data_IF_583662188847
#
_entry.id   IF_583662188847
#
_cell.length_a   1.000
_cell.length_b   1.000
_cell.length_c   1.000
_cell.angle_alpha   90.00
_cell.angle_beta   90.00
_cell.angle_gamma   90.00
#
_symmetry.space_group_name_H-M   'P 1'
#
loop_
_entity.id
_entity.type
_entity.pdbx_description
1 polymer ?
#
# COMPACT_ATOMS: atom_id res chain seq x y z
N UNK A 1 -28.30 53.18 83.15
CA UNK A 1 -26.98 53.97 83.48
C UNK A 1 -25.82 53.29 82.55
N UNK A 2 -25.46 53.71 81.44
CA UNK A 2 -24.32 53.81 80.47
C UNK A 2 -24.33 52.48 79.29
N UNK A 3 -24.38 53.17 78.01
CA UNK A 3 -23.96 53.92 77.02
C UNK A 3 -22.45 53.12 76.68
N UNK A 4 -22.64 52.62 75.63
CA UNK A 4 -21.57 52.96 74.71
C UNK A 4 -21.76 52.00 73.25
N UNK A 5 -21.82 52.48 72.27
CA UNK A 5 -21.05 52.73 71.14
C UNK A 5 -20.34 52.23 69.96
N UNK A 6 -21.15 52.15 69.21
CA UNK A 6 -20.16 51.99 67.88
C UNK A 6 -18.64 51.74 67.26
N UNK A 7 -18.80 50.99 66.67
CA UNK A 7 -17.36 51.32 65.23
C UNK A 7 -17.59 50.02 64.25
N UNK A 8 -17.75 50.59 63.04
CA UNK A 8 -18.10 50.09 62.08
C UNK A 8 -16.47 49.96 61.60
N UNK A 9 -16.73 49.30 60.74
CA UNK A 9 -15.33 48.68 59.59
C UNK A 9 -15.54 48.46 58.70
N UNK A 10 -15.60 49.04 57.26
CA UNK A 10 -15.52 48.41 55.94
C UNK A 10 -13.95 48.27 55.13
N UNK A 11 -14.04 47.07 55.31
CA UNK A 11 -12.89 46.66 54.17
C UNK A 11 -13.15 45.12 53.64
N UNK A 12 -14.48 44.85 52.86
CA UNK A 12 -13.96 43.85 51.97
C UNK A 12 -14.79 44.21 50.76
N UNK A 13 -14.07 44.65 50.16
CA UNK A 13 -14.52 44.67 48.78
C UNK A 13 -13.72 44.51 47.43
N UNK A 14 -12.71 44.16 47.42
CA UNK A 14 -11.70 44.49 46.49
C UNK A 14 -10.45 42.94 45.84
N UNK A 15 -11.03 41.85 46.22
CA UNK A 15 -10.03 40.88 46.23
C UNK A 15 -10.62 40.01 45.19
N UNK A 16 -11.74 39.72 44.74
CA UNK A 16 -12.83 38.76 43.95
C UNK A 16 -12.63 38.98 42.46
N UNK A 17 -12.09 40.40 41.90
CA UNK A 17 -12.33 40.40 40.29
C UNK A 17 -11.16 39.97 39.99
N UNK A 18 -9.48 39.92 40.42
CA UNK A 18 -8.42 39.48 39.82
C UNK A 18 -8.36 38.02 39.50
N UNK A 19 -8.67 36.93 40.20
CA UNK A 19 -8.83 35.54 39.85
C UNK A 19 -9.92 35.13 38.99
N UNK A 20 -11.00 35.75 38.90
CA UNK A 20 -11.90 35.25 37.54
C UNK A 20 -11.16 35.89 35.98
N UNK A 21 -10.39 36.90 35.74
CA UNK A 21 -9.85 37.58 34.43
C UNK A 21 -8.61 36.64 34.15
N UNK A 22 -7.78 35.95 35.13
CA UNK A 22 -6.74 34.98 34.97
C UNK A 22 -7.31 33.43 34.82
N UNK A 23 -8.30 32.93 35.11
CA UNK A 23 -9.12 31.60 34.74
C UNK A 23 -9.74 31.95 33.36
N UNK A 24 -10.40 33.12 32.91
CA UNK A 24 -10.83 33.00 31.80
C UNK A 24 -9.79 33.03 30.65
N UNK A 25 -8.73 33.70 30.47
CA UNK A 25 -7.40 33.98 30.20
C UNK A 25 -6.93 32.59 29.32
N UNK A 26 -6.72 31.72 30.63
CA UNK A 26 -5.93 30.61 30.78
C UNK A 26 -6.77 29.63 29.55
N UNK A 27 -8.14 29.94 30.20
CA UNK A 27 -9.15 28.55 29.31
C UNK A 27 -9.05 28.79 27.79
N UNK A 28 -8.86 30.72 27.63
CA UNK A 28 -9.17 30.75 25.98
C UNK A 28 -7.67 30.00 25.02
N UNK A 29 -6.66 30.11 26.19
CA UNK A 29 -5.34 29.95 25.18
C UNK A 29 -5.22 28.27 25.16
N UNK A 30 -6.41 27.59 26.31
CA UNK A 30 -5.99 26.12 26.14
C UNK A 30 -6.89 25.66 24.95
N UNK A 31 -7.97 26.39 24.58
CA UNK A 31 -9.13 26.49 23.35
C UNK A 31 -8.27 26.40 21.93
N UNK A 32 -6.54 26.94 22.11
CA UNK A 32 -6.18 27.73 21.31
C UNK A 32 -4.97 26.51 20.12
N UNK A 33 -5.15 25.57 21.21
CA UNK A 33 -4.14 24.35 20.48
C UNK A 33 -4.73 22.89 20.10
N UNK A 34 -5.90 23.26 19.85
CA UNK A 34 -6.61 22.11 19.03
C UNK A 34 -6.22 22.54 17.65
N UNK A 35 -5.08 22.39 17.19
CA UNK A 35 -4.98 21.97 15.79
C UNK A 35 -5.36 20.51 15.20
N UNK A 36 -6.37 21.05 14.73
CA UNK A 36 -7.44 20.14 14.14
C UNK A 36 -6.84 19.42 13.43
N UNK A 37 -6.53 18.23 13.56
CA UNK A 37 -6.19 16.93 12.73
C UNK A 37 -6.76 17.17 11.98
N UNK A 38 -6.64 17.51 10.77
CA UNK A 38 -7.11 17.42 9.58
C UNK A 38 -6.94 15.98 9.08
N UNK A 39 -7.35 15.28 8.92
CA UNK A 39 -8.15 13.84 8.52
C UNK A 39 -7.31 14.20 6.53
N UNK A 40 -6.07 13.70 6.63
CA UNK A 40 -5.36 13.98 5.70
C UNK A 40 -6.72 13.13 4.64
N UNK A 41 -6.64 13.23 3.40
CA UNK A 41 -7.64 12.85 2.20
C UNK A 41 -7.37 11.45 1.53
N UNK A 42 -7.91 10.63 1.90
CA UNK A 42 -8.01 9.27 1.47
C UNK A 42 -7.75 9.02 0.06
N UNK A 43 -7.13 8.79 -0.76
CA UNK A 43 -7.43 8.32 -2.42
C UNK A 43 -7.32 6.59 -2.35
N UNK A 44 -8.02 6.33 -3.70
CA UNK A 44 -8.31 5.39 -3.98
C UNK A 44 -7.34 4.68 -5.12
N UNK A 45 -6.38 4.05 -5.41
CA UNK A 45 -5.75 4.11 -6.53
C UNK A 45 -6.94 2.85 -7.39
N UNK A 46 -6.42 3.48 -8.80
CA UNK A 46 -7.28 2.09 -9.70
C UNK A 46 -6.43 2.72 -10.98
N UNK A 47 -6.41 2.04 -12.17
CA UNK A 47 -5.92 1.92 -13.24
C UNK A 47 -7.35 2.13 -14.50
N UNK A 48 -7.24 3.80 -14.89
CA UNK A 48 -8.12 3.85 -15.97
C UNK A 48 -7.55 3.19 -17.27
N UNK A 49 -7.92 2.04 -17.56
CA UNK A 49 -6.80 1.27 -19.22
C UNK A 49 -7.49 2.94 -20.11
N UNK A 50 -6.51 2.95 -20.81
CA UNK A 50 -6.47 3.82 -21.93
C UNK A 50 -6.78 2.69 -23.15
N UNK A 51 -7.05 3.50 -23.96
CA UNK A 51 -7.78 2.57 -25.45
C UNK A 51 -6.78 2.08 -25.90
N UNK A 52 -6.63 1.17 -27.06
CA UNK A 52 -5.62 0.42 -27.43
C UNK A 52 -4.24 0.37 -27.65
N UNK A 53 -4.38 -0.12 -26.03
CA UNK A 53 -3.08 -0.53 -25.19
C UNK A 53 -1.87 0.81 -25.24
N UNK A 54 -2.57 2.06 -25.02
CA UNK A 54 -2.18 3.39 -24.77
C UNK A 54 -1.25 2.78 -23.26
N UNK A 55 -0.58 3.84 -22.67
CA UNK A 55 -0.21 3.97 -21.39
C UNK A 55 -1.18 4.65 -20.72
N UNK A 56 -1.60 4.16 -19.35
CA UNK A 56 -2.47 5.14 -19.02
C UNK A 56 -1.79 6.13 -18.05
N UNK A 57 -2.70 7.48 -17.90
CA UNK A 57 -2.23 8.00 -16.51
C UNK A 57 -2.30 8.13 -15.52
N UNK A 58 -1.98 8.75 -14.70
CA UNK A 58 -2.87 8.75 -13.25
C UNK A 58 -3.70 9.74 -13.08
N UNK A 59 -4.80 9.67 -12.29
CA UNK A 59 -5.38 10.73 -12.43
C UNK A 59 -4.93 12.06 -11.67
N UNK A 60 -4.95 13.25 -12.05
CA UNK A 60 -4.39 14.73 -11.74
C UNK A 60 -4.24 14.75 -10.48
N UNK A 61 -5.11 14.25 -9.49
CA UNK A 61 -5.19 14.58 -8.01
C UNK A 61 -4.77 13.62 -7.45
N UNK A 62 -3.60 12.10 -8.28
CA UNK A 62 -2.93 11.49 -7.64
C UNK A 62 -1.70 11.44 -8.42
N UNK A 63 -0.87 12.94 -9.16
CA UNK A 63 -0.18 12.53 -9.73
C UNK A 63 1.46 12.81 -9.18
N UNK A 64 0.95 13.54 -7.40
CA UNK A 64 2.18 13.78 -6.60
C UNK A 64 2.80 12.29 -6.15
N UNK A 65 2.15 10.84 -6.63
CA UNK A 65 2.94 9.91 -6.46
C UNK A 65 4.11 9.66 -6.42
N UNK A 66 4.65 9.94 -7.66
CA UNK A 66 5.56 10.04 -7.50
C UNK A 66 7.03 10.56 -7.09
N UNK A 67 6.60 11.93 -6.47
CA UNK A 67 7.15 13.14 -5.90
C UNK A 67 7.49 12.39 -4.10
N UNK A 68 6.34 11.58 -3.42
CA UNK A 68 6.66 10.68 -2.40
C UNK A 68 6.93 8.86 -2.59
N UNK A 69 7.62 8.34 -4.01
CA UNK A 69 8.55 7.31 -4.01
C UNK A 69 7.84 6.53 -4.26
N UNK A 70 6.50 6.63 -4.93
CA UNK A 70 5.49 6.28 -5.44
C UNK A 70 5.90 5.81 -7.55
N UNK A 71 4.93 4.31 -7.52
CA UNK A 71 5.03 4.04 -8.75
C UNK A 71 4.21 3.67 -9.62
N UNK A 72 3.84 3.66 -10.79
CA UNK A 72 2.53 2.87 -10.75
C UNK A 72 2.86 2.14 -12.24
N UNK A 73 4.05 2.73 -12.70
CA UNK A 73 4.14 2.34 -14.37
C UNK A 73 5.72 2.80 -14.71
N UNK A 74 6.09 1.68 -15.83
CA UNK A 74 7.42 2.51 -16.22
C UNK A 74 8.36 3.83 -16.29
N UNK A 75 9.28 3.91 -16.37
CA UNK A 75 9.38 5.37 -16.43
C UNK A 75 9.65 5.26 -18.10
N UNK A 76 10.14 4.78 -18.80
CA UNK A 76 10.64 4.74 -20.47
C UNK A 76 9.19 4.32 -20.99
N UNK A 77 9.08 5.15 -21.80
CA UNK A 77 7.75 4.69 -22.61
C UNK A 77 7.87 3.63 -23.73
N UNK A 78 8.85 4.06 -24.39
CA UNK A 78 9.43 3.63 -25.46
C UNK A 78 10.00 1.72 -24.97
N UNK A 79 10.70 1.24 -23.78
CA UNK A 79 10.65 0.27 -23.74
C UNK A 79 10.01 -0.71 -23.41
N UNK A 80 9.32 -2.01 -24.30
CA UNK A 80 8.85 -3.02 -24.04
C UNK A 80 9.09 -3.79 -22.66
N UNK A 81 8.68 -3.36 -21.75
CA UNK A 81 8.99 -4.53 -20.16
C UNK A 81 7.45 -4.23 -19.64
N UNK A 82 7.70 -5.42 -19.02
CA UNK A 82 6.29 -5.69 -17.92
C UNK A 82 6.79 -5.98 -16.59
N UNK A 83 6.56 -5.31 -15.95
CA UNK A 83 6.99 -5.84 -14.31
C UNK A 83 5.81 -6.58 -13.76
N UNK A 84 6.08 -7.48 -13.12
CA UNK A 84 4.89 -9.12 -12.70
C UNK A 84 4.66 -9.01 -11.35
N UNK A 85 3.71 -8.25 -11.05
CA UNK A 85 3.39 -8.34 -9.37
C UNK A 85 1.84 -8.91 -8.99
N UNK A 86 2.26 -9.91 -7.64
CA UNK A 86 1.11 -10.43 -7.01
C UNK A 86 1.22 -10.00 -6.00
N UNK A 87 -0.25 -9.51 -5.37
CA UNK A 87 -0.85 -9.38 -4.47
C UNK A 87 -1.45 -11.12 -3.71
N UNK A 88 -0.49 -11.57 -2.68
CA UNK A 88 -0.88 -12.68 -1.89
C UNK A 88 -0.71 -12.92 -0.54
N UNK A 89 -2.07 -13.36 0.09
CA UNK A 89 -2.34 -12.99 1.42
C UNK A 89 -2.83 -14.78 1.92
N UNK A 90 -2.51 -15.42 1.08
CA UNK A 90 -2.69 -16.91 1.81
C UNK A 90 -2.87 -17.86 0.37
N UNK A 91 -2.55 -19.35 0.41
CA UNK A 91 -2.46 -20.17 -0.35
C UNK A 91 -3.70 -20.83 -0.84
N UNK A 92 -4.29 -21.44 -2.12
CA UNK A 92 -5.63 -22.46 -2.13
C UNK A 92 -5.17 -23.55 -3.59
N UNK A 93 -3.43 -23.45 -3.72
CA UNK A 93 -3.09 -24.38 -4.87
C UNK A 93 -2.79 -24.21 -5.91
N UNK A 94 -2.76 -22.50 -6.11
CA UNK A 94 -2.31 -21.57 -7.26
C UNK A 94 -1.30 -21.05 -7.19
N UNK A 95 -0.54 -20.72 -6.56
CA UNK A 95 0.77 -19.98 -5.91
C UNK A 95 1.73 -20.75 -6.54
N UNK A 96 1.83 -22.20 -6.04
CA UNK A 96 2.75 -23.17 -6.68
C UNK A 96 2.86 -23.05 -8.05
N UNK A 97 1.84 -23.41 -8.42
CA UNK A 97 1.47 -23.42 -10.48
C UNK A 97 2.01 -21.81 -10.67
N UNK A 98 1.91 -21.26 -10.24
CA UNK A 98 2.28 -19.69 -10.71
C UNK A 98 3.49 -19.82 -10.82
N UNK A 99 4.39 -19.95 -9.88
CA UNK A 99 5.90 -20.12 -9.36
C UNK A 99 6.74 -20.86 -10.87
N UNK A 100 5.99 -22.49 -10.50
CA UNK A 100 6.20 -23.53 -11.94
C UNK A 100 6.16 -22.75 -13.66
N UNK A 101 5.23 -21.54 -13.70
CA UNK A 101 5.07 -20.82 -14.82
C UNK A 101 6.15 -20.23 -14.89
N UNK A 102 6.17 -19.35 -14.14
CA UNK A 102 7.35 -18.32 -13.79
C UNK A 102 9.03 -19.04 -14.26
N UNK A 103 9.10 -19.60 -13.33
CA UNK A 103 10.52 -20.52 -13.91
C UNK A 103 10.65 -20.65 -15.22
N UNK A 104 9.48 -21.50 -15.60
CA UNK A 104 9.73 -22.00 -16.92
C UNK A 104 9.86 -20.99 -18.24
N UNK A 105 9.59 -19.70 -18.01
CA UNK A 105 9.51 -18.64 -18.66
C UNK A 105 11.14 -17.96 -18.13
N UNK A 106 11.96 -18.19 -17.37
CA UNK A 106 12.66 -17.51 -16.61
C UNK A 106 12.33 -15.58 -16.41
N UNK A 107 10.69 -16.04 -15.96
CA UNK A 107 10.79 -14.53 -15.40
C UNK A 107 10.51 -14.18 -13.91
N UNK A 108 10.56 -13.33 -13.29
CA UNK A 108 10.82 -13.04 -12.27
C UNK A 108 9.48 -11.90 -11.73
N UNK A 109 8.61 -12.12 -10.68
CA UNK A 109 7.74 -11.83 -10.14
C UNK A 109 8.16 -10.85 -8.67
N UNK A 110 7.43 -9.69 -7.98
CA UNK A 110 7.15 -9.34 -6.72
C UNK A 110 6.15 -10.25 -6.30
N UNK A 111 6.06 -10.81 -5.44
CA UNK A 111 4.58 -11.22 -3.98
C UNK A 111 4.29 -10.35 -3.27
N UNK A 112 3.95 -9.42 -3.19
CA UNK A 112 3.22 -8.51 -2.12
C UNK A 112 2.52 -9.60 -1.10
N UNK A 113 3.19 -9.97 -0.15
CA UNK A 113 2.75 -10.94 0.82
C UNK A 113 2.08 -10.60 2.15
N UNK A 114 1.45 -11.01 2.57
CA UNK A 114 1.01 -10.63 3.94
C UNK A 114 1.00 -12.08 4.98
N UNK A 115 1.38 -11.60 6.91
CA UNK A 115 1.56 -12.63 7.72
C UNK A 115 0.98 -13.33 7.38
N UNK A 116 -0.54 -13.56 7.03
CA UNK A 116 -1.03 -14.95 7.34
C UNK A 116 -0.21 -16.69 6.10
N UNK A 117 -0.17 -15.65 4.80
CA UNK A 117 0.53 -16.61 3.91
C UNK A 117 2.02 -16.93 4.61
N UNK A 118 2.86 -16.11 5.26
CA UNK A 118 3.94 -16.34 5.63
C UNK A 118 4.09 -17.49 7.31
N UNK A 119 2.94 -16.95 7.89
CA UNK A 119 2.71 -18.41 9.14
C UNK A 119 2.13 -19.34 8.52
N UNK A 120 1.43 -20.19 7.62
CA UNK A 120 0.81 -21.02 7.01
C UNK A 120 1.84 -22.02 5.98
N UNK A 121 2.06 -21.02 5.11
CA UNK A 121 3.12 -21.57 3.75
C UNK A 121 4.44 -21.10 3.99
N UNK A 122 5.14 -21.38 4.61
CA UNK A 122 6.51 -20.68 4.78
C UNK A 122 7.54 -21.22 3.77
N UNK A 123 7.69 -22.45 3.63
CA UNK A 123 8.10 -23.13 2.60
C UNK A 123 8.01 -22.23 1.00
N UNK A 124 6.60 -21.74 0.85
CA UNK A 124 6.53 -21.28 -0.45
C UNK A 124 7.10 -19.99 -0.53
N UNK A 125 6.95 -19.26 0.25
CA UNK A 125 8.01 -17.87 0.95
C UNK A 125 8.80 -18.30 0.62
N UNK A 126 9.72 -19.11 1.24
CA UNK A 126 11.09 -19.96 0.93
C UNK A 126 12.08 -19.62 -0.47
N UNK A 127 10.39 -20.63 -1.43
CA UNK A 127 10.69 -21.11 -2.56
C UNK A 127 10.71 -19.82 -3.40
N UNK A 128 9.58 -18.74 -3.44
CA UNK A 128 9.52 -17.48 -4.08
C UNK A 128 10.82 -16.47 -3.41
N UNK A 129 11.72 -16.64 -2.67
CA UNK A 129 12.86 -15.96 -2.59
C UNK A 129 13.78 -16.85 -3.31
N UNK A 130 13.85 -18.42 -3.35
CA UNK A 130 15.00 -18.96 -3.65
C UNK A 130 14.96 -18.74 -5.41
N UNK A 131 14.05 -18.95 -5.86
CA UNK A 131 13.46 -18.46 -7.07
C UNK A 131 14.06 -17.15 -7.40
N UNK A 132 14.34 -16.28 -7.01
CA UNK A 132 14.48 -14.68 -7.48
C UNK A 132 13.51 -13.94 -7.01
N UNK A 133 12.20 -14.16 -7.21
CA UNK A 133 11.55 -13.46 -7.28
C UNK A 133 11.51 -12.55 -5.91
N UNK A 134 11.00 -11.28 -5.69
CA UNK A 134 10.79 -10.42 -4.48
C UNK A 134 9.70 -10.67 -3.89
N UNK A 135 10.32 -11.00 -2.53
CA UNK A 135 9.20 -11.00 -1.14
C UNK A 135 8.85 -9.70 -0.77
N UNK A 136 8.15 -8.57 -1.20
CA UNK A 136 7.17 -7.48 -0.74
C UNK A 136 6.61 -7.16 0.54
N UNK A 137 6.60 -6.11 0.68
CA UNK A 137 5.29 -5.70 2.09
C UNK A 137 3.86 -5.11 1.68
N UNK A 138 2.92 -6.51 1.85
CA UNK A 138 1.53 -5.46 1.80
C UNK A 138 0.96 -5.85 3.24
N UNK A 139 1.58 -5.16 4.21
CA UNK A 139 1.29 -5.00 5.16
C UNK A 139 0.97 -6.76 6.13
N UNK A 140 1.14 -6.56 7.75
CA UNK A 140 0.89 -7.87 8.46
C UNK A 140 -0.72 -8.37 8.29
N UNK A 141 -1.65 -7.66 8.22
CA UNK A 141 -3.01 -8.11 8.36
C UNK A 141 -4.26 -7.69 7.63
N UNK A 142 -3.23 -6.68 6.39
CA UNK A 142 -4.24 -6.31 4.94
C UNK A 142 -5.38 -5.08 5.79
N UNK A 143 -4.97 -4.23 6.65
CA UNK A 143 -5.70 -3.15 7.56
C UNK A 143 -5.57 -2.15 6.28
N UNK A 144 -7.00 -1.28 6.53
CA UNK A 144 -7.12 0.13 6.18
C UNK A 144 -5.86 1.15 6.56
N UNK A 145 -4.57 1.10 5.86
CA UNK A 145 -3.69 2.02 6.20
C UNK A 145 -4.07 3.50 6.94
N UNK A 146 -4.95 3.91 5.90
CA UNK A 146 -5.21 5.32 5.71
C UNK A 146 -6.27 5.73 7.15
N UNK A 147 -6.28 4.78 7.77
CA UNK A 147 -6.70 4.88 9.41
C UNK A 147 -6.25 5.14 10.88
N UNK A 148 -5.23 4.55 10.30
CA UNK A 148 -3.98 4.12 11.47
C UNK A 148 -2.87 5.32 11.93
N UNK A 149 -2.84 4.71 12.85
CA UNK A 149 -1.58 6.51 13.41
C UNK A 149 -0.59 5.83 12.62
N UNK A 150 0.87 7.08 12.50
CA UNK A 150 1.90 6.60 12.17
C UNK A 150 2.49 5.51 12.64
N UNK A 151 2.60 5.64 14.48
CA UNK A 151 3.19 4.36 14.88
C UNK A 151 2.68 2.76 14.64
N UNK A 152 1.39 3.31 14.36
CA UNK A 152 0.70 1.33 14.24
C UNK A 152 0.47 1.47 12.79
N UNK A 153 0.80 2.09 11.80
CA UNK A 153 1.53 1.70 10.37
C UNK A 153 2.90 1.45 10.02
N UNK A 154 3.72 2.09 11.10
CA UNK A 154 5.29 1.17 10.96
C UNK A 154 5.00 0.15 11.47
N UNK A 155 4.84 -0.13 12.70
CA UNK A 155 4.07 -1.21 13.30
C UNK A 155 3.39 -2.76 12.29
N UNK A 156 2.95 -1.77 11.72
CA UNK A 156 2.33 -3.32 10.88
C UNK A 156 3.47 -3.54 9.48
N UNK A 157 4.34 -2.98 9.16
CA UNK A 157 4.86 -2.86 8.22
C UNK A 157 6.56 -4.04 8.44
N UNK A 158 7.06 -3.51 10.24
CA UNK A 158 7.78 -3.72 10.63
C UNK A 158 7.40 -5.06 11.19
N UNK A 159 6.04 -5.31 11.94
CA UNK A 159 6.09 -6.68 11.97
C UNK A 159 5.83 -8.04 11.09
N UNK A 160 5.51 -7.75 9.42
CA UNK A 160 5.56 -8.44 8.60
C UNK A 160 7.02 -8.77 8.37
N UNK A 161 8.13 -7.69 8.08
CA UNK A 161 9.43 -8.10 8.39
C UNK A 161 9.82 -8.83 9.31
N UNK A 162 9.58 -8.72 10.48
CA UNK A 162 10.13 -9.59 11.28
C UNK A 162 9.91 -11.11 11.40
N UNK A 163 8.18 -11.26 10.62
CA UNK A 163 7.34 -12.83 10.57
C UNK A 163 8.44 -13.04 9.40
N UNK A 164 8.71 -12.75 8.54
CA UNK A 164 9.54 -12.80 7.05
C UNK A 164 10.89 -13.56 7.93
N UNK A 165 11.83 -12.59 8.03
CA UNK A 165 13.07 -12.99 9.02
C UNK A 165 13.20 -14.21 10.07
N UNK A 166 11.85 -14.60 10.95
CA UNK A 166 12.35 -15.18 11.87
C UNK A 166 11.26 -17.24 11.50
N UNK A 167 9.93 -16.42 10.51
CA UNK A 167 9.81 -18.41 10.24
C UNK A 167 10.47 -18.28 9.07
N UNK A 168 10.30 -17.87 7.99
CA UNK A 168 11.01 -18.17 6.75
C UNK A 168 12.28 -17.78 6.21
N UNK A 169 13.49 -17.07 7.14
CA UNK A 169 14.93 -16.81 6.94
C UNK A 169 14.87 -15.73 5.75
N UNK A 170 13.44 -15.12 5.30
CA UNK A 170 13.84 -14.49 4.26
C UNK A 170 13.60 -12.62 4.44
N UNK A 171 14.58 -12.14 3.72
CA UNK A 171 14.13 -10.60 4.09
C UNK A 171 13.36 -10.12 3.54
N UNK A 172 12.14 -8.91 3.73
CA UNK A 172 11.41 -8.13 2.56
C UNK A 172 12.04 -7.23 2.18
N UNK A 173 11.93 -7.29 0.73
CA UNK A 173 12.30 -6.46 -0.15
C UNK A 173 11.63 -5.17 -0.36
N UNK A 174 12.23 -3.91 0.18
CA UNK A 174 12.10 -2.46 0.71
C UNK A 174 10.60 -2.01 -0.77
N UNK A 175 9.73 -2.86 -1.04
CA UNK A 175 8.99 -2.54 -1.86
C UNK A 175 7.25 -2.56 -1.18
N UNK A 176 6.44 -1.83 -0.79
CA UNK A 176 5.50 -1.66 -0.18
C UNK A 176 4.01 -1.68 -0.97
N UNK A 177 3.06 -2.31 -0.70
CA UNK A 177 1.66 -1.99 -1.81
C UNK A 177 0.95 -2.03 -0.67
N UNK A 178 -0.07 -0.30 -0.37
CA UNK A 178 -1.05 -0.27 0.44
C UNK A 178 -2.04 -1.59 -0.16
N UNK A 179 -2.76 -1.94 1.33
CA UNK A 179 -4.41 -2.96 1.11
C UNK A 179 -5.30 -1.64 0.21
N UNK A 180 -6.14 -2.91 -0.95
CA UNK A 180 -6.98 -1.93 -1.45
C UNK A 180 -6.44 -1.17 -2.92
N UNK A 181 -5.55 -1.10 -2.87
CA UNK A 181 -4.95 0.67 -3.44
C UNK A 181 -5.44 1.95 -2.26
N UNK A 182 -5.68 1.84 -1.40
CA UNK A 182 -6.05 2.65 -0.13
C UNK A 182 -4.78 3.64 0.33
N UNK A 183 -4.67 5.11 0.22
CA UNK A 183 -3.27 5.68 0.41
C UNK A 183 -3.85 6.80 0.80
N UNK A 184 -3.06 7.69 1.45
CA UNK A 184 -2.79 9.06 1.55
C UNK A 184 -1.30 9.28 1.51
N UNK A 185 -1.15 10.84 1.10
CA UNK A 185 0.19 11.75 1.61
C UNK A 185 1.36 10.63 2.53
N UNK A 186 0.80 10.89 4.11
CA UNK A 186 0.96 10.79 4.97
C UNK A 186 1.84 9.13 4.78
N UNK A 187 0.70 8.23 4.34
CA UNK A 187 0.97 6.88 4.29
C UNK A 187 2.53 6.82 2.95
N UNK A 188 2.22 7.19 2.27
CA UNK A 188 3.68 7.85 0.83
C UNK A 188 5.05 7.79 1.87
N UNK A 189 5.07 9.26 2.45
CA UNK A 189 5.97 9.11 3.09
C UNK A 189 6.52 8.74 4.35
N UNK A 190 5.60 8.22 5.42
CA UNK A 190 5.97 7.29 6.29
C UNK A 190 6.66 6.23 6.20
N UNK A 191 5.86 5.25 4.58
CA UNK A 191 6.65 4.27 4.16
C UNK A 191 7.90 4.17 3.22
N UNK A 192 8.35 5.89 2.80
CA UNK A 192 9.21 6.12 1.93
C UNK A 192 10.46 6.62 3.04
N UNK A 193 9.77 6.95 4.32
CA UNK A 193 10.68 7.46 5.53
C UNK A 193 10.88 5.78 6.20
N UNK A 194 10.65 4.58 5.82
CA UNK A 194 11.04 3.68 6.47
C UNK A 194 11.88 2.62 5.10
N UNK A 195 12.46 3.56 4.26
CA UNK A 195 13.24 3.11 3.17
C UNK A 195 12.07 2.10 1.95
N UNK A 196 11.08 1.98 2.48
CA UNK A 196 9.99 1.26 1.11
C UNK A 196 9.71 2.66 -0.33
N UNK A 197 9.40 1.81 -1.46
CA UNK A 197 9.08 2.58 -2.53
C UNK A 197 7.37 1.73 -2.61
N UNK A 198 6.48 2.75 -2.79
CA UNK A 198 5.23 2.12 -2.86
C UNK A 198 4.71 2.09 -4.48
N UNK A 199 4.64 1.05 -4.48
CA UNK A 199 3.95 0.23 -5.69
C UNK A 199 2.53 -0.08 -5.92
N UNK A 200 1.84 0.62 -7.15
CA UNK A 200 0.80 0.82 -7.58
C UNK A 200 0.86 -0.16 -8.72
N UNK A 201 -0.48 -0.58 -9.60
CA UNK A 201 -0.24 -1.00 -10.69
C UNK A 201 -0.27 -0.15 -12.06
N UNK A 202 -0.60 -0.29 -13.04
CA UNK A 202 -1.13 -0.06 -14.67
C UNK A 202 -1.95 -0.31 -15.58
N UNK A 203 -1.88 -2.18 -15.09
CA UNK A 203 -2.60 -3.02 -15.57
C UNK A 203 -3.29 -3.84 -14.61
N UNK A 204 -4.77 -4.52 -14.39
CA UNK A 204 -5.20 -5.23 -13.62
C UNK A 204 -6.29 -5.47 -13.89
N UNK A 205 -7.03 -5.95 -13.28
CA UNK A 205 -8.76 -7.14 -13.56
C UNK A 205 -9.23 -7.24 -12.13
N UNK A 206 -10.12 -7.86 -12.47
CA UNK A 206 -11.48 -8.01 -11.01
C UNK A 206 -10.87 -9.61 -11.03
N UNK A 207 -9.84 -10.11 -9.89
CA UNK A 207 -9.55 -11.67 -10.28
C UNK A 207 -9.26 -12.12 -9.17
N UNK A 208 -9.57 -11.02 -8.03
CA UNK A 208 -9.36 -11.29 -6.51
C UNK A 208 -10.74 -12.17 -5.98
N UNK A 209 -12.19 -12.32 -6.35
CA UNK A 209 -12.98 -13.03 -5.58
C UNK A 209 -12.91 -14.66 -6.39
N UNK A 210 -12.62 -14.87 -5.09
CA UNK A 210 -12.29 -16.74 -6.11
C UNK A 210 -13.84 -17.22 -5.97
N UNK A 211 -14.95 -17.13 -5.39
CA UNK A 211 -16.35 -17.56 -6.32
C UNK A 211 -16.58 -16.76 -7.18
N UNK A 212 -16.12 -15.56 -7.39
CA UNK A 212 -16.50 -15.55 -9.12
C UNK A 212 -15.56 -14.99 -10.05
N UNK A 213 -14.80 -15.95 -10.17
CA UNK A 213 -13.52 -16.14 -11.46
C UNK A 213 -13.60 -15.70 -12.52
N UNK A 214 -13.46 -14.85 -13.00
CA UNK A 214 -13.49 -14.53 -14.18
C UNK A 214 -13.09 -15.39 -15.63
N UNK A 215 -13.97 -15.42 -16.61
CA UNK A 215 -13.60 -16.36 -17.51
C UNK A 215 -12.24 -15.89 -18.32
N UNK A 216 -11.57 -17.30 -18.19
CA UNK A 216 -10.16 -17.44 -18.48
C UNK A 216 -9.93 -16.67 -19.83
N UNK A 217 -10.33 -17.28 -21.20
CA UNK A 217 -9.44 -16.66 -22.20
C UNK A 217 -10.36 -14.99 -22.27
N UNK A 218 -11.68 -14.39 -21.79
CA UNK A 218 -11.40 -13.49 -21.89
C UNK A 218 -10.41 -12.65 -21.15
N UNK A 219 -10.63 -13.33 -20.18
CA UNK A 219 -9.16 -12.34 -18.86
C UNK A 219 -7.86 -12.03 -19.78
N UNK A 220 -7.63 -13.08 -20.47
CA UNK A 220 -6.11 -13.09 -21.31
C UNK A 220 -6.03 -12.25 -22.50
N UNK A 221 -7.33 -12.34 -23.15
CA UNK A 221 -7.68 -11.12 -24.05
C UNK A 221 -7.47 -9.39 -23.53
N UNK A 222 -8.45 -9.47 -22.23
CA UNK A 222 -8.29 -8.11 -21.91
C UNK A 222 -7.06 -7.63 -21.18
N UNK A 223 -6.16 -8.46 -20.86
CA UNK A 223 -4.82 -8.56 -20.35
C UNK A 223 -3.97 -7.78 -21.19
N UNK A 224 -4.12 -8.88 -23.03
CA UNK A 224 -3.33 -8.42 -23.36
C UNK A 224 -3.68 -6.94 -24.29
N UNK A 225 -4.73 -6.96 -24.37
CA UNK A 225 -5.36 -5.76 -25.72
C UNK A 225 -5.05 -4.54 -24.68
N UNK A 226 -5.14 -4.58 -23.22
CA UNK A 226 -4.38 -3.27 -22.52
C UNK A 226 -2.60 -3.34 -22.12
N UNK A 227 -2.60 -4.38 -22.18
CA UNK A 227 -0.81 -4.07 -22.51
C UNK A 227 -0.28 -2.80 -22.93
N UNK A 228 0.69 -2.41 -22.51
CA UNK A 228 1.40 -0.97 -22.59
C UNK A 228 2.90 -1.20 -22.26
N UNK A 229 4.06 -0.79 -22.71
CA UNK A 229 5.14 -0.40 -22.79
C UNK A 229 5.20 -0.05 -21.07
N UNK A 230 6.16 -0.89 -20.26
CA UNK A 230 6.24 -0.24 -18.95
C UNK A 230 5.27 -0.35 -17.75
N UNK A 231 3.99 -1.42 -17.78
CA UNK A 231 3.22 -1.80 -17.51
C UNK A 231 3.81 -2.58 -16.54
N UNK A 232 3.11 -2.13 -15.14
CA UNK A 232 3.10 -3.16 -13.63
C UNK A 232 1.70 -3.31 -13.81
N UNK A 233 1.62 -4.99 -13.91
CA UNK A 233 0.57 -5.97 -13.61
C UNK A 233 0.59 -6.23 -12.38
N UNK A 234 -0.52 -5.89 -12.26
CA UNK A 234 -1.48 -6.63 -10.35
C UNK A 234 -1.93 -7.95 -11.03
N UNK A 235 -1.49 -8.85 -10.57
CA UNK A 235 -2.20 -10.08 -10.24
C UNK A 235 -2.93 -10.97 -8.99
N UNK A 236 -3.50 -11.32 -8.63
CA UNK A 236 -3.70 -12.18 -7.40
C UNK A 236 -3.77 -13.78 -7.47
N UNK A 237 -2.72 -14.10 -7.29
CA UNK A 237 -1.76 -15.81 -7.32
C UNK A 237 -2.87 -16.61 -6.81
N UNK A 238 -4.04 -16.29 -5.77
CA UNK A 238 -5.00 -17.18 -5.72
C UNK A 238 -6.21 -17.38 -6.31
N UNK A 239 -6.36 -16.35 -7.75
CA UNK A 239 -7.47 -17.03 -8.81
C UNK A 239 -6.82 -18.05 -9.79
N UNK A 240 -7.71 -19.15 -9.80
CA UNK A 240 -7.64 -20.13 -10.41
C UNK A 240 -7.40 -19.43 -11.91
N UNK A 241 -8.15 -18.65 -12.56
CA UNK A 241 -8.12 -17.55 -13.54
C UNK A 241 -6.88 -17.39 -13.98
N UNK A 242 -6.15 -16.82 -13.10
CA UNK A 242 -4.61 -16.51 -13.19
C UNK A 242 -3.65 -17.73 -13.62
N UNK A 243 -3.76 -18.50 -12.59
CA UNK A 243 -3.32 -19.84 -12.29
C UNK A 243 -3.55 -21.01 -14.39
N UNK A 244 -4.04 -20.27 -14.90
CA UNK A 244 -4.38 -21.08 -16.05
C UNK A 244 -4.08 -20.61 -17.07
N UNK A 245 -3.97 -19.34 -17.16
CA UNK A 245 -3.88 -18.28 -18.63
C UNK A 245 -2.32 -17.86 -17.93
N UNK A 246 -1.68 -17.95 -17.22
CA UNK A 246 -0.16 -16.91 -17.12
C UNK A 246 0.85 -17.67 -17.99
N UNK A 247 0.59 -18.88 -18.28
CA UNK A 247 1.89 -19.56 -19.38
C UNK A 247 1.53 -19.42 -20.73
N UNK A 248 -0.03 -19.01 -21.35
CA UNK A 248 -0.34 -18.72 -22.50
C UNK A 248 -0.17 -17.24 -22.43
N UNK A 249 -0.44 -16.18 -21.45
CA UNK A 249 -0.01 -14.68 -21.70
C UNK A 249 1.28 -14.17 -21.75
N UNK A 250 2.50 -15.20 -21.03
CA UNK A 250 3.73 -14.43 -20.49
C UNK A 250 4.47 -15.08 -22.48
N UNK A 251 3.76 -16.33 -22.47
CA UNK A 251 4.12 -16.49 -24.16
C UNK A 251 3.93 -15.60 -25.21
N UNK A 252 2.52 -15.17 -24.87
CA UNK A 252 2.61 -13.97 -25.80
C UNK A 252 2.97 -12.75 -25.84
N UNK A 253 3.10 -12.22 -24.40
CA UNK A 253 3.90 -11.25 -24.24
C UNK A 253 5.29 -10.98 -24.87
N UNK A 254 6.23 -12.50 -24.81
CA UNK A 254 7.49 -12.64 -25.17
C UNK A 254 7.26 -12.53 -26.65
N UNK A 255 6.15 -13.10 -27.20
CA UNK A 255 5.91 -13.09 -28.70
C UNK A 255 6.24 -11.28 -29.51
N UNK A 256 5.14 -10.37 -28.41
CA UNK A 256 5.45 -9.48 -29.05
C UNK A 256 6.65 -8.45 -28.77
N UNK A 257 7.30 -9.31 -28.17
CA UNK A 257 8.85 -8.61 -27.72
C UNK A 257 8.91 -7.70 -26.57
N UNK A 258 8.08 -8.58 -25.80
CA UNK A 258 8.35 -7.74 -23.99
C UNK A 258 9.05 -8.85 -23.24
N UNK A 259 10.01 -7.90 -22.58
CA UNK A 259 10.94 -8.68 -21.47
C UNK A 259 10.17 -8.30 -19.71
N UNK A 260 10.28 -9.43 -19.15
CA UNK A 260 10.19 -9.06 -17.53
C UNK A 260 11.05 -8.43 -16.68
N UNK A 261 10.60 -7.33 -15.99
CA UNK A 261 11.73 -6.28 -15.57
C UNK A 261 11.41 -6.39 -13.80
N UNK A 262 12.10 -6.12 -13.08
CA UNK A 262 12.40 -6.18 -11.75
C UNK A 262 11.48 -4.69 -11.27
N UNK A 263 10.75 -4.78 -10.16
CA UNK A 263 10.64 -3.62 -9.09
C UNK A 263 12.21 -2.54 -9.23
N UNK A 264 13.48 -3.55 -8.73
CA UNK A 264 14.62 -2.62 -8.98
C UNK A 264 14.83 -1.66 -10.21
N UNK A 265 14.57 -1.82 -11.44
CA UNK A 265 14.54 -1.23 -12.12
C UNK A 265 13.47 -0.53 -12.62
N UNK A 266 12.35 -0.57 -12.26
CA UNK A 266 11.34 0.45 -11.84
C UNK A 266 11.31 1.48 -11.56
N UNK A 267 12.01 1.56 -10.52
CA UNK A 267 12.48 2.74 -9.50
C UNK A 267 13.97 3.36 -9.98
N UNK A 268 14.63 2.83 -10.88
CA UNK A 268 15.78 3.25 -11.85
C UNK A 268 16.90 3.17 -10.86
#
# INVERSE_FOLDING_TARGET
MCAKTFFENPKKGFFKMKKLKISAALCLILCLTVTGVYAANAYNWYCKRAKGGARPEAEPSMSFISEHGGAYIGKDAEEKVIYLTFDAGYENGNIARILDVLAKHGAHGAFFVLENLVNRNTELVRRMAAEGHLVCNHTARHHDMTKMTEADFRAELTRLEDVLREKAGVECAKFYRPPEGRFNEKNLDTASSMGYKTVFWSLAYADWDNEKQPEPEKSKQLLLSNTHNGAVVLLHPTSKTNANILDALLTAWEAQGYRFGTLSELFG
#
